data_IF_061558625361
#
_entry.id   IF_061558625361
#
_cell.length_a   1.000
_cell.length_b   1.000
_cell.length_c   1.000
_cell.angle_alpha   90.00
_cell.angle_beta   90.00
_cell.angle_gamma   90.00
#
_symmetry.space_group_name_H-M   'P 1'
#
loop_
_entity.id
_entity.type
_entity.pdbx_description
1 polymer ?
#
# COMPACT_ATOMS: atom_id res chain seq x y z
N UNK A 1 18.78 2.52 14.11
CA UNK A 1 17.54 2.50 13.46
C UNK A 1 16.46 1.86 14.46
N UNK A 2 17.09 0.65 15.32
CA UNK A 2 16.14 -0.25 16.00
C UNK A 2 16.04 0.36 17.51
N UNK A 3 16.83 1.33 17.55
CA UNK A 3 16.49 2.29 18.67
C UNK A 3 17.24 3.67 18.86
N UNK A 4 16.96 4.52 17.57
CA UNK A 4 17.30 5.73 17.36
C UNK A 4 15.86 5.68 15.96
N UNK A 5 15.02 6.97 16.58
CA UNK A 5 13.78 7.71 16.06
C UNK A 5 14.53 8.61 14.87
N UNK A 6 13.78 8.50 13.82
CA UNK A 6 14.52 9.47 12.38
C UNK A 6 16.29 9.17 12.27
N UNK A 7 16.26 7.80 12.24
CA UNK A 7 17.10 7.46 11.56
C UNK A 7 17.22 5.76 10.45
N UNK A 8 17.97 5.89 9.55
CA UNK A 8 17.26 4.97 8.56
C UNK A 8 18.11 5.63 7.01
N UNK A 9 17.90 4.51 6.02
CA UNK A 9 18.53 4.67 4.43
C UNK A 9 17.41 5.46 3.97
N UNK A 10 16.27 5.68 4.23
CA UNK A 10 15.35 7.01 3.11
C UNK A 10 15.66 7.98 4.06
N UNK A 11 16.27 8.06 4.40
CA UNK A 11 16.50 9.88 4.85
C UNK A 11 17.70 10.40 3.14
N UNK A 12 18.43 9.20 2.91
CA UNK A 12 19.23 9.46 2.10
C UNK A 12 18.39 9.07 0.44
N UNK A 13 18.02 10.14 -0.12
CA UNK A 13 17.59 10.42 -1.84
C UNK A 13 18.57 9.12 -2.72
N UNK A 14 19.48 9.41 -2.09
CA UNK A 14 20.55 7.95 -3.07
C UNK A 14 20.10 6.64 -3.12
N UNK A 15 19.55 6.55 -2.10
CA UNK A 15 19.16 4.90 -2.10
C UNK A 15 17.26 4.69 -1.65
N UNK A 16 16.33 5.64 -1.65
CA UNK A 16 15.12 5.68 -2.23
C UNK A 16 14.93 6.78 -2.46
N UNK A 17 13.93 6.27 -4.43
CA UNK A 17 13.26 7.62 -5.44
C UNK A 17 11.99 8.01 -4.26
N UNK A 18 11.42 6.53 -3.64
CA UNK A 18 10.04 6.60 -3.27
C UNK A 18 9.87 5.63 -2.03
N UNK A 19 9.16 5.98 -0.87
CA UNK A 19 9.27 6.00 0.12
C UNK A 19 8.17 6.61 0.79
N UNK A 20 7.14 4.93 1.60
CA UNK A 20 5.76 5.75 2.25
C UNK A 20 6.48 5.95 3.70
N UNK A 21 7.50 5.42 4.24
CA UNK A 21 8.05 5.46 5.75
C UNK A 21 8.88 6.79 5.93
N UNK A 22 8.71 8.20 6.02
CA UNK A 22 9.46 9.66 5.86
C UNK A 22 10.16 9.92 7.44
N UNK A 23 9.29 9.03 8.77
CA UNK A 23 10.26 9.31 9.67
C UNK A 23 11.03 8.59 10.46
N UNK A 24 11.17 7.32 9.76
CA UNK A 24 12.03 6.50 10.44
C UNK A 24 11.77 6.15 11.83
N UNK A 25 10.64 6.01 12.05
CA UNK A 25 10.19 5.76 13.77
C UNK A 25 9.47 4.34 13.71
N UNK A 26 8.92 3.73 12.64
CA UNK A 26 8.19 2.58 12.64
C UNK A 26 8.83 1.64 13.62
N UNK A 27 10.31 0.98 13.09
CA UNK A 27 10.56 -0.34 13.66
C UNK A 27 11.30 -0.16 15.11
N UNK A 28 11.11 1.35 15.18
CA UNK A 28 12.00 1.58 16.70
C UNK A 28 10.77 1.44 17.60
N UNK A 29 9.45 2.07 17.10
CA UNK A 29 8.24 1.93 17.74
C UNK A 29 7.87 0.34 18.30
N UNK A 30 8.25 -0.85 17.14
CA UNK A 30 8.23 -1.97 17.36
C UNK A 30 8.72 -2.38 18.50
N UNK A 31 9.63 -2.29 18.12
CA UNK A 31 11.06 -2.88 19.70
C UNK A 31 10.92 -1.84 20.73
N UNK A 32 10.18 -0.85 20.68
CA UNK A 32 9.73 0.12 22.24
C UNK A 32 8.80 -0.84 22.73
N UNK A 33 7.64 -1.10 22.33
CA UNK A 33 6.74 -2.01 22.11
C UNK A 33 6.55 -3.30 22.26
N UNK A 34 7.74 -3.70 22.34
CA UNK A 34 7.64 -5.65 22.68
C UNK A 34 8.13 -5.73 23.82
N UNK A 35 8.34 -7.07 23.82
CA UNK A 35 8.28 -7.52 25.43
C UNK A 35 9.68 -7.76 25.20
N UNK A 36 9.98 -8.52 24.17
CA UNK A 36 11.14 -8.61 23.33
C UNK A 36 11.54 -8.39 21.63
N UNK A 37 12.43 -7.98 21.57
CA UNK A 37 12.53 -8.26 19.42
C UNK A 37 13.86 -8.99 19.66
N UNK A 38 14.10 -10.04 18.45
CA UNK A 38 15.37 -10.64 17.75
C UNK A 38 15.22 -10.32 16.81
N UNK A 39 16.28 -9.89 16.16
CA UNK A 39 17.28 -9.45 15.14
C UNK A 39 18.21 -10.71 14.52
N UNK A 40 17.60 -11.13 13.25
CA UNK A 40 18.98 -11.76 12.78
C UNK A 40 18.87 -11.47 11.03
N UNK A 41 20.20 -11.31 10.76
CA UNK A 41 20.64 -10.57 9.64
C UNK A 41 21.77 -11.67 8.57
N UNK A 42 21.36 -11.93 7.63
CA UNK A 42 22.13 -12.66 7.34
C UNK A 42 22.24 -11.86 5.63
N UNK A 43 23.78 -11.94 6.06
CA UNK A 43 24.97 -10.69 4.61
C UNK A 43 25.66 -11.02 4.91
N UNK A 44 26.59 -10.78 3.50
CA UNK A 44 27.90 -11.50 3.62
C UNK A 44 28.76 -13.06 3.87
N UNK A 45 28.11 -13.43 4.00
CA UNK A 45 28.40 -15.04 4.41
C UNK A 45 28.44 -15.30 5.91
N UNK A 46 27.73 -14.05 6.28
CA UNK A 46 27.85 -14.05 8.18
C UNK A 46 26.06 -14.23 8.56
N UNK A 47 25.91 -14.52 9.42
CA UNK A 47 24.86 -14.65 10.00
C UNK A 47 25.13 -13.42 11.29
N UNK A 48 24.47 -12.14 11.69
CA UNK A 48 24.62 -11.31 13.05
C UNK A 48 23.23 -11.69 13.35
N UNK A 49 23.22 -11.60 14.90
CA UNK A 49 22.18 -11.71 15.73
C UNK A 49 22.11 -10.67 16.99
N UNK A 50 20.74 -9.59 16.98
CA UNK A 50 21.19 -9.01 18.16
C UNK A 50 19.61 -8.77 19.04
N UNK A 51 19.41 -9.02 20.37
CA UNK A 51 18.28 -8.73 21.14
C UNK A 51 17.99 -8.21 21.61
N UNK A 52 16.64 -7.63 21.89
CA UNK A 52 16.38 -6.56 22.63
C UNK A 52 15.18 -6.47 23.74
N UNK A 53 15.31 -5.90 24.83
CA UNK A 53 14.05 -5.92 25.91
C UNK A 53 13.64 -4.81 26.31
N UNK A 54 12.12 -4.47 25.79
CA UNK A 54 11.85 -2.86 25.76
C UNK A 54 12.41 -1.83 25.17
N UNK A 55 12.81 -2.26 23.78
CA UNK A 55 13.60 -1.13 23.04
C UNK A 55 14.92 -1.08 23.21
N UNK A 56 15.55 -1.65 24.78
CA UNK A 56 16.91 -1.81 24.81
C UNK A 56 17.52 -2.89 24.66
N UNK A 57 19.20 -2.46 23.89
CA UNK A 57 19.97 -3.61 23.47
C UNK A 57 19.87 -4.28 24.30
N UNK A 58 19.89 -6.05 24.35
CA UNK A 58 20.56 -7.08 25.92
C UNK A 58 22.28 -6.64 25.53
N UNK A 59 22.49 -6.97 24.06
CA UNK A 59 24.31 -6.84 23.94
C UNK A 59 24.60 -6.02 22.62
N UNK A 60 25.29 -5.75 22.48
CA UNK A 60 26.04 -5.61 20.58
C UNK A 60 25.75 -6.16 19.67
N UNK A 61 25.93 -6.01 18.69
CA UNK A 61 25.28 -7.06 17.32
C UNK A 61 26.67 -8.05 17.32
N UNK A 62 26.44 -9.16 17.07
CA UNK A 62 27.13 -10.15 17.60
C UNK A 62 27.38 -11.15 15.59
N UNK A 63 28.09 -11.69 15.06
CA UNK A 63 28.39 -12.81 14.42
C UNK A 63 28.21 -14.26 15.01
N UNK A 64 26.93 -14.67 14.86
CA UNK A 64 27.05 -16.06 15.92
C UNK A 64 26.69 -17.08 14.54
N UNK A 65 27.36 -16.93 12.96
CA UNK A 65 27.29 -18.00 12.55
C UNK A 65 27.54 -17.97 11.03
N UNK A 66 27.68 -18.65 10.41
CA UNK A 66 27.54 -18.26 8.43
C UNK A 66 26.60 -18.93 7.99
N UNK A 67 26.33 -17.84 7.09
CA UNK A 67 24.91 -18.18 5.91
C UNK A 67 25.18 -18.08 4.64
N UNK A 68 24.86 -18.66 3.88
CA UNK A 68 25.16 -18.74 2.31
C UNK A 68 23.42 -17.79 1.77
N UNK A 69 22.32 -17.77 2.76
CA UNK A 69 21.44 -16.72 2.08
C UNK A 69 21.54 -15.35 2.77
N UNK A 70 20.99 -14.44 1.64
CA UNK A 70 20.59 -13.00 2.52
C UNK A 70 19.71 -12.52 2.70
N UNK A 71 19.16 -11.78 4.10
CA UNK A 71 17.98 -11.60 4.43
C UNK A 71 17.51 -10.89 5.85
N UNK A 72 16.97 -10.64 6.36
CA UNK A 72 16.43 -9.97 7.26
C UNK A 72 15.33 -10.95 7.96
N UNK A 73 16.19 -11.71 9.03
CA UNK A 73 14.18 -12.00 9.78
C UNK A 73 14.27 -10.54 10.95
N UNK A 74 12.95 -10.42 11.37
CA UNK A 74 12.76 -10.44 12.80
C UNK A 74 11.75 -10.96 13.74
N UNK A 75 11.67 -10.94 15.09
CA UNK A 75 10.82 -11.73 15.65
C UNK A 75 10.41 -11.26 16.88
N UNK A 76 9.12 -10.63 17.30
CA UNK A 76 8.95 -10.29 18.46
C UNK A 76 7.62 -10.32 19.10
N UNK A 77 7.54 -10.05 20.21
CA UNK A 77 6.16 -10.05 21.20
C UNK A 77 6.04 -8.93 21.75
N UNK A 78 4.98 -8.84 21.06
CA UNK A 78 3.77 -7.52 22.07
C UNK A 78 4.09 -7.55 23.34
N UNK A 79 4.00 -6.32 23.95
CA UNK A 79 3.87 -6.16 25.34
C UNK A 79 2.75 -6.06 26.18
N UNK A 80 2.16 -7.33 27.03
CA UNK A 80 0.75 -7.37 27.36
C UNK A 80 0.58 -6.01 28.48
N UNK A 81 1.73 -5.39 29.19
CA UNK A 81 1.21 -4.25 30.11
C UNK A 81 1.41 -2.94 29.47
N UNK A 82 1.82 -2.84 27.84
CA UNK A 82 1.28 -2.18 27.19
C UNK A 82 -0.20 -1.95 26.36
N UNK A 83 -0.28 -3.31 25.91
CA UNK A 83 -1.69 -3.50 24.88
C UNK A 83 -2.78 -4.06 25.76
N UNK A 84 -3.71 -3.68 25.46
CA UNK A 84 -5.20 -4.58 26.36
C UNK A 84 -5.41 -5.64 25.29
N UNK A 85 -4.81 -6.07 24.41
CA UNK A 85 -4.82 -7.16 23.59
C UNK A 85 -4.01 -7.27 22.63
N UNK A 86 -2.86 -8.16 22.95
CA UNK A 86 -1.72 -8.88 21.74
C UNK A 86 -1.89 -9.92 21.19
N UNK A 87 -3.44 -10.03 21.16
CA UNK A 87 -4.13 -11.39 19.69
C UNK A 87 -4.16 -10.89 18.24
N UNK A 88 -2.82 -11.17 17.59
CA UNK A 88 -3.16 -10.91 16.36
C UNK A 88 -3.89 -11.81 14.94
N UNK A 89 -4.83 -10.56 14.22
CA UNK A 89 -5.72 -10.99 13.49
C UNK A 89 -5.26 -11.67 12.21
N UNK A 90 -5.30 -12.59 11.74
CA UNK A 90 -4.80 -13.20 10.53
C UNK A 90 -5.59 -12.63 9.51
N UNK A 91 -6.86 -12.51 9.42
CA UNK A 91 -7.49 -11.91 8.60
C UNK A 91 -7.05 -10.68 7.87
N UNK A 92 -7.04 -9.69 8.88
CA UNK A 92 -6.98 -8.52 8.82
C UNK A 92 -5.26 -8.41 8.31
N UNK A 93 -4.62 -8.48 8.73
CA UNK A 93 -3.03 -8.86 8.39
C UNK A 93 -3.04 -9.34 6.87
N UNK A 94 -4.06 -10.76 5.94
CA UNK A 94 -3.50 -11.53 5.50
C UNK A 94 -4.47 -10.59 4.15
N UNK A 95 -5.67 -9.56 4.18
CA UNK A 95 -6.52 -8.64 3.92
C UNK A 95 -5.01 -7.44 3.30
N UNK A 96 -4.64 -7.22 3.98
CA UNK A 96 -3.30 -5.72 3.94
C UNK A 96 -2.26 -6.13 3.28
N UNK A 97 -1.94 -7.42 3.62
CA UNK A 97 -0.87 -8.11 2.46
C UNK A 97 -1.24 -8.57 1.06
N UNK A 98 -2.10 -8.52 1.00
CA UNK A 98 -3.00 -8.94 -0.26
C UNK A 98 -3.04 -7.27 -0.85
N UNK A 99 -2.98 -6.52 -0.55
CA UNK A 99 -3.28 -4.70 -0.87
C UNK A 99 -2.11 -4.67 -1.52
N UNK A 100 -0.99 -4.71 -0.51
CA UNK A 100 0.50 -4.39 -0.85
C UNK A 100 1.44 -5.38 -1.70
N UNK A 101 0.75 -6.85 -1.82
CA UNK A 101 0.90 -7.32 -3.31
C UNK A 101 0.20 -6.85 -4.98
N UNK A 102 -0.78 -6.97 -4.55
CA UNK A 102 -1.19 -5.93 -5.90
C UNK A 102 -0.50 -4.46 -6.08
N UNK A 103 -0.24 -3.73 -5.00
CA UNK A 103 0.45 -2.25 -5.41
C UNK A 103 1.99 -2.84 -5.92
N UNK A 104 2.48 -4.22 -5.50
CA UNK A 104 3.78 -4.20 -5.61
C UNK A 104 3.88 -5.67 -6.99
N UNK A 105 3.87 -5.25 -8.20
CA UNK A 105 4.11 -6.18 -9.23
C UNK A 105 4.66 -6.98 -8.72
N UNK A 106 4.56 -8.80 -9.26
CA UNK A 106 5.60 -9.40 -8.91
C UNK A 106 6.23 -9.65 -7.65
N UNK A 107 5.81 -8.99 -6.33
CA UNK A 107 6.23 -8.93 -5.06
C UNK A 107 5.48 -10.09 -4.46
N UNK A 108 6.46 -11.49 -4.20
CA UNK A 108 5.93 -12.85 -3.53
C UNK A 108 5.47 -12.08 -2.19
N UNK A 109 4.24 -12.36 -1.74
CA UNK A 109 4.19 -12.38 -0.02
C UNK A 109 3.25 -13.59 0.58
N UNK A 110 4.23 -14.09 1.72
CA UNK A 110 3.16 -15.21 2.33
C UNK A 110 2.82 -14.91 3.54
N UNK A 111 1.74 -15.28 4.32
CA UNK A 111 1.78 -15.54 5.81
C UNK A 111 1.14 -16.63 6.39
N UNK A 112 1.93 -17.12 7.37
CA UNK A 112 1.02 -18.33 8.22
C UNK A 112 0.86 -18.07 9.48
N UNK A 113 -0.34 -18.26 9.92
CA UNK A 113 -0.48 -18.70 11.64
C UNK A 113 -0.68 -20.17 11.93
N UNK A 114 0.99 -19.91 13.04
CA UNK A 114 1.03 -21.24 12.98
C UNK A 114 0.21 -22.16 14.61
N UNK A 115 -1.00 -20.61 15.16
CA UNK A 115 -2.21 -21.23 15.94
C UNK A 115 -2.25 -22.35 15.40
N UNK A 116 -3.09 -22.76 14.10
CA UNK A 116 -4.10 -23.05 13.54
C UNK A 116 -3.40 -23.76 12.17
N UNK A 117 -3.48 -25.73 12.41
CA UNK A 117 -2.75 -26.49 11.17
C UNK A 117 -3.34 -25.63 10.19
N UNK A 118 -2.42 -25.76 9.00
CA UNK A 118 -2.38 -25.30 7.29
C UNK A 118 -3.24 -23.63 7.09
N UNK A 119 -2.91 -22.57 8.11
CA UNK A 119 -3.45 -21.20 7.89
C UNK A 119 -2.51 -20.62 7.61
N UNK A 120 -2.79 -21.05 5.92
CA UNK A 120 -1.75 -20.38 5.74
C UNK A 120 -1.55 -19.14 4.03
N UNK A 121 -1.61 -17.97 3.43
CA UNK A 121 -1.71 -17.83 2.67
C UNK A 121 -0.32 -17.26 1.41
N UNK A 122 -0.42 -17.41 0.19
CA UNK A 122 0.46 -16.88 -0.82
C UNK A 122 -0.62 -15.94 -1.59
N UNK A 123 0.70 -14.49 -1.67
CA UNK A 123 0.23 -13.12 -2.48
C UNK A 123 1.08 -12.99 -3.48
N UNK A 124 1.15 -13.07 -4.48
CA UNK A 124 1.55 -12.69 -5.66
C UNK A 124 0.68 -12.47 -7.23
N UNK A 125 0.79 -10.92 -7.76
CA UNK A 125 0.55 -10.58 -8.98
C UNK A 125 1.11 -10.23 -9.90
N UNK A 126 1.11 -10.41 -11.24
CA UNK A 126 1.99 -10.36 -12.26
C UNK A 126 1.30 -9.20 -12.46
N UNK A 127 -0.08 -8.69 -12.79
CA UNK A 127 -0.47 -7.26 -13.37
C UNK A 127 -1.18 -6.50 -12.67
N UNK A 128 -0.74 -6.62 -10.80
CA UNK A 128 -0.17 -5.33 -10.04
C UNK A 128 -2.00 -4.95 -10.09
N UNK A 129 -1.93 -3.53 -10.07
CA UNK A 129 -3.30 -2.67 -9.78
C UNK A 129 -4.44 -3.43 -10.85
N UNK A 130 -4.33 -4.05 -12.05
CA UNK A 130 -5.05 -4.28 -12.81
C UNK A 130 -6.05 -5.24 -12.44
N UNK A 131 -4.80 -6.96 -12.29
CA UNK A 131 -5.46 -8.11 -10.94
C UNK A 131 -5.70 -7.46 -9.69
N UNK A 132 -5.76 -6.28 -9.02
CA UNK A 132 -6.83 -5.56 -7.89
C UNK A 132 -8.20 -5.01 -8.23
N UNK A 133 -8.56 -4.58 -9.29
CA UNK A 133 -9.82 -4.38 -9.80
C UNK A 133 -10.54 -5.44 -10.09
N UNK A 134 -9.54 -6.74 -11.19
CA UNK A 134 -10.32 -7.70 -11.33
C UNK A 134 -10.85 -8.64 -10.47
N UNK A 135 -9.87 -8.36 -9.24
CA UNK A 135 -10.05 -9.25 -7.83
C UNK A 135 -11.56 -8.25 -7.29
N UNK A 136 -11.58 -7.22 -7.12
CA UNK A 136 -12.84 -6.40 -6.54
C UNK A 136 -14.02 -6.60 -7.57
N UNK A 137 -14.01 -6.89 -8.89
CA UNK A 137 -15.27 -6.87 -9.64
C UNK A 137 -15.61 -8.12 -9.61
N UNK A 138 -14.97 -9.04 -9.22
CA UNK A 138 -15.09 -11.28 -9.62
C UNK A 138 -16.38 -11.32 -9.42
N UNK A 139 -17.07 -10.71 -8.52
CA UNK A 139 -18.75 -10.54 -7.84
C UNK A 139 -19.66 -9.69 -8.98
N UNK A 140 -19.26 -8.49 -9.37
CA UNK A 140 -20.19 -8.00 -9.67
C UNK A 140 -20.38 -7.52 -10.66
N UNK A 141 -20.34 -8.42 -12.07
CA UNK A 141 -20.49 -8.48 -13.30
C UNK A 141 -20.32 -7.40 -13.92
N UNK A 142 -19.03 -7.22 -14.64
CA UNK A 142 -18.17 -6.10 -15.26
C UNK A 142 -19.45 -5.78 -16.72
N UNK A 143 -19.36 -4.59 -16.90
CA UNK A 143 -20.13 -3.93 -18.21
C UNK A 143 -18.89 -4.18 -19.51
N UNK A 144 -17.98 -4.22 -19.30
CA UNK A 144 -16.74 -4.64 -20.19
C UNK A 144 -15.92 -5.28 -19.74
N UNK A 145 -15.26 -5.92 -20.72
CA UNK A 145 -13.77 -7.36 -20.36
C UNK A 145 -12.85 -6.64 -19.73
N UNK A 146 -12.53 -5.97 -20.84
CA UNK A 146 -11.05 -5.74 -19.95
C UNK A 146 -10.98 -4.19 -19.13
N UNK A 147 -9.78 -4.36 -18.10
CA UNK A 147 -10.03 -3.31 -17.12
C UNK A 147 -9.13 -2.20 -17.86
N UNK A 148 -9.46 -1.32 -18.00
CA UNK A 148 -8.78 -0.13 -18.37
C UNK A 148 -7.44 0.08 -17.70
N UNK A 149 -6.54 0.43 -18.33
CA UNK A 149 -5.35 0.46 -17.19
C UNK A 149 -4.03 1.31 -18.19
N UNK A 150 -3.74 2.44 -17.18
CA UNK A 150 -2.63 3.29 -17.79
C UNK A 150 -1.59 3.76 -16.85
N UNK A 151 -0.48 3.70 -17.19
CA UNK A 151 0.63 4.42 -16.34
C UNK A 151 1.34 5.53 -16.69
N UNK A 152 1.81 6.59 -15.58
CA UNK A 152 1.78 7.56 -16.75
C UNK A 152 3.07 8.47 -15.61
N UNK A 153 4.08 8.82 -15.61
CA UNK A 153 5.12 9.64 -15.26
C UNK A 153 5.54 11.50 -15.67
N UNK A 154 4.97 12.39 -14.33
CA UNK A 154 4.87 13.62 -14.84
C UNK A 154 5.74 14.42 -13.46
N UNK A 155 6.79 14.92 -13.50
CA UNK A 155 7.19 16.21 -12.78
C UNK A 155 7.53 15.20 -11.25
N UNK A 156 8.47 13.73 -11.97
CA UNK A 156 8.86 12.97 -10.80
C UNK A 156 7.51 12.25 -10.13
N UNK A 157 6.32 12.62 -10.32
CA UNK A 157 5.30 12.07 -9.50
C UNK A 157 4.99 10.39 -10.84
N UNK A 158 4.75 9.55 -10.05
CA UNK A 158 4.43 7.97 -11.33
C UNK A 158 3.06 7.91 -10.52
N UNK A 159 1.91 8.33 -11.56
CA UNK A 159 0.73 7.64 -11.68
C UNK A 159 0.48 6.62 -12.50
N UNK A 160 -0.73 5.55 -11.39
CA UNK A 160 -0.88 4.44 -12.07
C UNK A 160 -2.75 4.75 -11.99
N UNK A 161 -3.33 3.75 -12.76
CA UNK A 161 -4.73 3.62 -12.72
C UNK A 161 -4.90 2.80 -13.43
N UNK A 162 -6.05 1.66 -12.77
CA UNK A 162 -6.38 0.48 -12.75
C UNK A 162 -8.42 1.25 -12.84
N UNK A 163 -9.11 0.73 -13.57
CA UNK A 163 -10.47 0.48 -13.45
C UNK A 163 -11.46 -0.03 -13.98
N UNK A 164 -12.78 -0.20 -13.96
CA UNK A 164 -13.56 -0.95 -14.35
C UNK A 164 -14.88 -0.97 -14.19
N UNK A 165 -16.23 -0.77 -14.96
CA UNK A 165 -16.98 -0.56 -14.43
C UNK A 165 -18.26 -2.00 -14.24
N UNK A 166 -18.91 -1.95 -13.60
CA UNK A 166 -19.74 -3.35 -13.08
C UNK A 166 -21.65 -2.36 -12.99
N UNK A 167 -22.19 -3.94 -13.14
CA UNK A 167 -23.75 -3.06 -12.80
C UNK A 167 -24.45 -2.96 -11.83
N UNK A 168 -23.66 -2.34 -10.55
CA UNK A 168 -23.93 -1.98 -9.40
C UNK A 168 -24.09 -0.73 -9.67
N UNK A 169 -24.62 0.17 -8.32
CA UNK A 169 -24.78 1.26 -8.18
C UNK A 169 -23.81 2.15 -7.62
N UNK A 170 -22.93 0.86 -6.63
CA UNK A 170 -22.00 1.95 -6.03
C UNK A 170 -20.85 2.20 -6.45
N UNK A 171 -19.81 3.35 -6.18
CA UNK A 171 -18.80 3.85 -6.79
C UNK A 171 -17.55 2.98 -5.34
N UNK A 172 -16.72 2.33 -6.03
CA UNK A 172 -15.79 1.55 -5.53
C UNK A 172 -14.62 1.86 -5.76
N UNK A 173 -14.12 2.87 -5.02
CA UNK A 173 -12.28 3.69 -5.55
C UNK A 173 -11.12 3.11 -4.36
N UNK A 174 -10.54 2.79 -4.51
CA UNK A 174 -9.25 2.52 -3.53
C UNK A 174 -8.09 3.59 -4.29
N UNK A 175 -7.92 4.15 -3.27
CA UNK A 175 -6.48 5.27 -3.24
C UNK A 175 -5.45 4.71 -2.64
N UNK A 176 -4.18 5.48 -3.15
CA UNK A 176 -2.78 4.89 -2.31
C UNK A 176 -1.96 6.25 -3.28
N UNK A 177 -0.87 6.58 -1.89
CA UNK A 177 0.29 7.49 -2.02
C UNK A 177 1.23 6.30 -1.46
N UNK A 178 2.37 6.03 -1.91
CA UNK A 178 3.60 5.42 -2.13
C UNK A 178 3.47 4.55 -1.51
N UNK A 179 1.92 2.88 -1.59
CA UNK A 179 1.92 2.09 -1.17
C UNK A 179 0.61 2.25 0.27
N UNK A 180 0.42 3.83 0.61
CA UNK A 180 -0.25 3.64 1.71
C UNK A 180 -1.82 4.07 1.00
N UNK A 181 -2.79 3.26 1.82
CA UNK A 181 -4.15 3.55 1.84
C UNK A 181 -4.70 5.31 2.52
N UNK A 182 -5.02 5.70 1.54
CA UNK A 182 -5.45 6.86 1.94
C UNK A 182 -7.44 6.88 2.08
N UNK A 183 -7.57 6.28 2.44
CA UNK A 183 -9.07 6.24 3.41
C UNK A 183 -9.90 7.29 2.91
N UNK A 184 -9.28 8.63 3.62
CA UNK A 184 -9.61 9.93 3.47
C UNK A 184 -9.42 10.43 2.33
N UNK A 185 -9.07 9.65 1.06
CA UNK A 185 -8.63 10.29 -0.19
C UNK A 185 -7.50 11.51 -0.09
N UNK A 186 -7.63 12.57 -0.78
CA UNK A 186 -6.47 13.85 -1.39
C UNK A 186 -6.53 14.12 -2.82
N UNK A 187 -5.55 14.84 -2.98
CA UNK A 187 -5.58 15.71 -4.06
C UNK A 187 -5.40 14.91 -5.30
N UNK A 188 -4.65 13.26 -4.90
CA UNK A 188 -4.66 12.63 -6.21
C UNK A 188 -5.67 12.19 -6.92
N UNK A 189 -6.51 11.70 -5.61
CA UNK A 189 -8.11 10.90 -6.00
C UNK A 189 -9.43 11.76 -6.49
N UNK A 190 -9.18 13.33 -5.81
CA UNK A 190 -10.07 14.32 -6.66
C UNK A 190 -9.69 14.72 -7.89
N UNK A 191 -8.51 14.80 -8.20
CA UNK A 191 -7.70 14.88 -9.42
C UNK A 191 -8.43 13.99 -10.72
N UNK A 192 -8.11 12.64 -10.05
CA UNK A 192 -8.16 11.49 -10.66
C UNK A 192 -10.36 12.04 -11.25
N UNK A 193 -11.39 11.90 -10.19
CA UNK A 193 -12.34 12.27 -10.05
C UNK A 193 -12.90 13.33 -11.15
N UNK A 194 -12.48 14.11 -10.99
CA UNK A 194 -12.51 15.59 -12.07
C UNK A 194 -11.92 15.05 -13.32
N UNK A 195 -10.74 14.52 -13.54
CA UNK A 195 -10.17 14.42 -14.45
C UNK A 195 -10.66 13.35 -15.50
N UNK A 196 -11.25 12.22 -14.76
CA UNK A 196 -12.07 11.48 -15.33
C UNK A 196 -13.77 11.91 -15.92
N UNK A 197 -14.39 12.72 -14.80
CA UNK A 197 -15.36 13.59 -15.15
C UNK A 197 -15.40 14.70 -16.34
N UNK A 198 -14.47 14.88 -16.40
CA UNK A 198 -14.19 15.92 -17.60
C UNK A 198 -14.10 15.22 -19.08
N UNK A 199 -13.31 14.51 -18.89
CA UNK A 199 -12.50 13.47 -20.14
C UNK A 199 -13.41 12.30 -20.76
N UNK A 200 -14.66 11.82 -19.83
CA UNK A 200 -15.79 11.10 -20.92
C UNK A 200 -16.57 12.33 -20.91
N UNK A 201 -17.07 13.63 -20.54
CA UNK A 201 -17.77 14.70 -21.19
C UNK A 201 -17.19 15.16 -22.46
N UNK A 202 -16.39 15.14 -21.90
CA UNK A 202 -15.83 15.84 -23.69
C UNK A 202 -15.54 14.78 -24.80
N UNK A 203 -15.21 13.63 -24.63
CA UNK A 203 -15.22 12.43 -25.35
C UNK A 203 -17.13 12.52 -25.86
N UNK A 204 -18.03 12.30 -24.92
CA UNK A 204 -19.34 12.16 -25.40
C UNK A 204 -20.09 13.32 -26.12
N UNK A 205 -19.31 14.61 -25.85
CA UNK A 205 -19.51 15.63 -26.67
C UNK A 205 -18.95 15.64 -28.00
N UNK A 206 -18.17 15.51 -28.11
CA UNK A 206 -16.70 15.55 -29.34
C UNK A 206 -17.17 14.58 -30.50
N UNK A 207 -18.31 13.26 -29.73
CA UNK A 207 -18.34 12.28 -31.21
C UNK A 207 -20.27 11.83 -30.74
N UNK A 208 -20.95 13.34 -30.27
CA UNK A 208 -22.55 13.45 -30.63
C UNK A 208 -23.26 12.34 -29.94
N UNK A 209 -22.48 11.74 -28.41
CA UNK A 209 -23.62 10.46 -27.88
C UNK A 209 -24.05 11.54 -26.71
N UNK A 210 -24.52 12.70 -26.40
CA UNK A 210 -25.16 13.69 -25.89
C UNK A 210 -26.21 14.09 -26.39
N UNK A 211 -26.36 13.97 -27.63
CA UNK A 211 -27.63 14.23 -28.40
C UNK A 211 -29.10 13.85 -27.67
N UNK A 212 -28.87 12.41 -26.83
CA UNK A 212 -30.31 11.74 -26.41
C UNK A 212 -30.57 12.29 -25.10
N UNK A 213 -29.49 13.28 -24.48
CA UNK A 213 -29.46 12.87 -23.13
C UNK A 213 -30.74 14.61 -22.86
N UNK A 214 -31.07 14.49 -21.46
CA UNK A 214 -31.31 15.46 -21.08
C UNK A 214 -30.41 16.62 -20.81
N UNK A 215 -29.83 16.38 -19.73
CA UNK A 215 -28.43 16.81 -19.24
C UNK A 215 -27.02 16.63 -19.62
N UNK A 216 -26.41 17.30 -18.75
CA UNK A 216 -24.99 16.42 -19.30
C UNK A 216 -24.38 15.31 -18.15
N UNK A 217 -24.51 14.12 -18.18
CA UNK A 217 -23.83 13.53 -17.17
C UNK A 217 -23.15 14.31 -15.81
N UNK A 218 -23.70 14.32 -14.56
CA UNK A 218 -22.54 14.78 -13.68
C UNK A 218 -21.61 13.50 -13.02
N UNK A 219 -20.62 14.24 -12.25
CA UNK A 219 -19.31 12.72 -11.76
C UNK A 219 -20.14 12.35 -11.20
N UNK A 220 -21.31 12.02 -10.35
CA UNK A 220 -21.57 11.24 -10.19
C UNK A 220 -22.10 9.87 -10.70
N UNK A 221 -23.13 10.22 -11.61
CA UNK A 221 -23.65 9.52 -12.92
C UNK A 221 -22.51 8.48 -13.58
N UNK A 222 -21.44 9.48 -13.92
CA UNK A 222 -20.68 8.42 -14.42
C UNK A 222 -19.51 7.78 -13.54
N UNK A 223 -19.73 7.58 -12.26
CA UNK A 223 -18.84 7.18 -11.58
C UNK A 223 -19.90 5.77 -10.72
N UNK A 224 -20.95 5.79 -11.27
CA UNK A 224 -22.00 4.56 -10.69
C UNK A 224 -21.22 3.33 -11.05
N UNK A 225 -21.30 2.36 -10.47
CA UNK A 225 -20.94 1.49 -10.99
C UNK A 225 -19.51 1.25 -11.17
N UNK A 226 -18.69 2.17 -10.81
CA UNK A 226 -17.05 2.25 -11.34
C UNK A 226 -16.29 1.45 -10.01
N UNK A 227 -15.54 0.55 -10.11
CA UNK A 227 -14.56 0.00 -9.51
C UNK A 227 -13.10 0.51 -9.66
N UNK A 228 -12.18 1.03 -9.26
CA UNK A 228 -11.14 1.77 -9.52
C UNK A 228 -10.02 1.62 -8.59
N UNK A 229 -8.44 1.72 -8.66
CA UNK A 229 -7.26 1.48 -8.16
C UNK A 229 -6.75 3.12 -8.68
N UNK A 230 -6.42 3.97 -7.57
CA UNK A 230 -5.87 5.25 -7.70
C UNK A 230 -4.64 4.80 -7.38
N UNK A 231 -3.05 4.56 -7.91
CA UNK A 231 -1.68 4.39 -7.04
C UNK A 231 -1.09 5.70 -7.58
N UNK A 232 -0.62 6.19 -6.55
CA UNK A 232 0.42 7.52 -6.68
C UNK A 232 1.53 7.15 -6.04
N UNK A 233 3.06 7.68 -6.88
CA UNK A 233 4.07 7.50 -6.07
C UNK A 233 4.91 8.94 -6.45
N UNK A 234 5.08 9.33 -5.15
CA UNK A 234 5.88 10.61 -5.11
C UNK A 234 7.27 11.02 -4.45
N UNK A 235 8.08 11.52 -5.13
CA UNK A 235 8.98 11.76 -3.70
C UNK A 235 8.45 13.21 -2.53
N UNK A 236 8.50 13.00 -1.49
CA UNK A 236 8.11 13.46 -0.01
C UNK A 236 6.79 13.96 -0.27
N UNK A 237 6.04 12.18 0.24
CA UNK A 237 4.54 12.53 0.16
C UNK A 237 3.85 13.86 1.32
N UNK A 238 3.15 14.50 1.41
CA UNK A 238 2.64 15.19 2.57
C UNK A 238 0.95 14.59 2.81
N UNK A 239 0.97 13.83 4.05
CA UNK A 239 -0.24 13.45 4.73
C UNK A 239 -0.74 14.41 5.61
N UNK A 240 -1.81 14.52 5.63
CA UNK A 240 -2.97 14.71 7.08
C UNK A 240 -2.80 14.00 8.31
N UNK A 241 -2.01 14.23 9.39
CA UNK A 241 -1.80 13.56 10.26
C UNK A 241 -1.06 12.53 10.21
N UNK A 242 -0.65 11.87 11.57
CA UNK A 242 0.04 10.24 11.38
C UNK A 242 -0.56 9.49 10.81
N UNK A 243 -2.17 9.46 10.64
CA UNK A 243 -2.49 7.59 10.02
C UNK A 243 -2.13 7.74 8.46
N UNK A 244 -2.01 8.75 8.07
CA UNK A 244 -1.53 8.84 6.75
C UNK A 244 -2.77 8.95 5.76
N UNK A 245 -3.86 8.89 6.30
CA UNK A 245 -5.33 8.88 5.81
C UNK A 245 -5.67 9.54 4.54
N UNK A 246 -5.08 10.68 4.14
CA UNK A 246 -5.44 11.69 3.07
C UNK A 246 -4.33 12.29 2.96
N UNK A 247 -3.49 12.19 1.31
CA UNK A 247 -2.90 13.22 1.01
C UNK A 247 -3.34 14.59 0.29
N UNK A 248 -2.60 15.74 0.43
CA UNK A 248 -2.25 16.70 0.65
C UNK A 248 -1.09 17.42 -0.30
N UNK A 249 -0.45 17.29 -1.30
CA UNK A 249 0.19 17.57 -2.45
C UNK A 249 -1.09 18.26 -3.60
N UNK A 250 -0.69 19.47 -3.84
CA UNK A 250 -0.82 20.39 -4.47
C UNK A 250 -0.65 19.54 -6.19
N UNK A 251 0.23 19.46 -6.21
CA UNK A 251 0.96 19.00 -7.34
C UNK A 251 0.48 18.01 -7.82
N UNK A 252 0.01 16.40 -7.13
CA UNK A 252 -0.37 15.54 -7.51
C UNK A 252 -2.26 15.77 -8.15
N UNK A 253 -2.69 17.05 -7.79
CA UNK A 253 -4.14 16.76 -8.33
C UNK A 253 -4.48 16.92 -9.64
#
# INVERSE_FOLDING_TARGET
>A
VLTKLHAGGKFDNSSYKVAGGLHGVGVSCVNALSEWLKLEIRRDGKLYTQTYRRGHPEAPLKVTGKSDRQGTKVTWKADAEIFETVEVSFDTLSQRLRELAFLNKGLKITISDEREEDKRHEFQYEGGIRSFVEFLNKRKDPIHNDVVYFETTRDNVIVEVAMQWNQGYQETIFSFANNINTRDGGTHLSGFKSALTRTVNQYAAKNELMKKLANTPEGEDIREGLCAVVSVKLPGPQFEGQTKGKLGNSEVE
#
